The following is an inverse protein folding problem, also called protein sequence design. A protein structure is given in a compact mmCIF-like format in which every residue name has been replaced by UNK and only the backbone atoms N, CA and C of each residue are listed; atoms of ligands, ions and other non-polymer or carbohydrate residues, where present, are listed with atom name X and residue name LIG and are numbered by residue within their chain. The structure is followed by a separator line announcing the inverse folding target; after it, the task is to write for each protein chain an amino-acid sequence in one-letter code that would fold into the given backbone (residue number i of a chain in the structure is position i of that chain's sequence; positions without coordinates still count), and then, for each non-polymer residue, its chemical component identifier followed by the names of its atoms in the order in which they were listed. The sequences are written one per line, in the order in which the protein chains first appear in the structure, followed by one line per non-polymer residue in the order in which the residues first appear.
data_IF_213592469657
#
_entry.id   IF_213592469657
#
_cell.length_a   1.000
_cell.length_b   1.000
_cell.length_c   1.000
_cell.angle_alpha   90.00
_cell.angle_beta   90.00
_cell.angle_gamma   90.00
#
_symmetry.space_group_name_H-M   'P 1'
#
loop_
_entity.id
_entity.type
_entity.pdbx_description
1 polymer ?
#
# COMPACT_ATOMS: atom_id res chain seq x y z
N UNK A 1 9.87 -23.58 -9.53
CA UNK A 1 9.81 -23.40 -7.53
C UNK A 1 10.72 -23.76 -7.14
N UNK A 2 11.43 -25.25 -7.40
CA UNK A 2 12.68 -25.64 -6.62
C UNK A 2 13.77 -24.76 -6.69
N UNK A 3 14.25 -23.80 -7.61
CA UNK A 3 15.26 -23.15 -7.81
C UNK A 3 15.15 -21.51 -6.83
N UNK A 4 13.88 -21.09 -6.90
CA UNK A 4 13.48 -20.17 -6.03
C UNK A 4 14.10 -20.61 -3.91
N UNK A 5 13.27 -21.74 -4.00
CA UNK A 5 13.72 -22.22 -2.51
C UNK A 5 15.74 -22.92 -2.07
N UNK A 6 15.92 -22.82 -3.19
CA UNK A 6 17.59 -23.42 -3.11
C UNK A 6 18.35 -22.10 -3.19
N UNK A 7 17.52 -20.61 -3.66
CA UNK A 7 18.60 -19.23 -3.82
C UNK A 7 18.00 -18.73 -2.72
N UNK A 8 16.97 -19.09 -2.06
CA UNK A 8 16.29 -18.36 -0.80
C UNK A 8 17.10 -18.70 0.09
N UNK A 9 17.11 -19.99 -0.02
CA UNK A 9 18.22 -21.06 0.93
C UNK A 9 19.73 -20.42 1.07
N UNK A 10 20.57 -20.22 0.31
CA UNK A 10 21.75 -20.33 -0.49
C UNK A 10 21.52 -18.58 0.00
N UNK A 11 21.17 -17.46 -0.48
CA UNK A 11 21.13 -16.43 0.10
C UNK A 11 20.78 -15.83 1.63
N UNK A 12 20.56 -16.99 2.61
CA UNK A 12 19.88 -16.50 3.77
C UNK A 12 21.53 -17.85 4.26
N UNK A 13 22.17 -18.34 4.11
CA UNK A 13 23.26 -18.95 4.44
C UNK A 13 24.59 -17.88 4.34
N UNK A 14 24.15 -17.35 3.05
CA UNK A 14 25.55 -16.32 2.79
C UNK A 14 25.52 -15.26 3.68
N UNK A 15 24.36 -14.56 3.65
CA UNK A 15 23.77 -13.19 4.69
C UNK A 15 24.76 -14.12 6.14
N UNK A 16 24.26 -15.51 6.70
CA UNK A 16 24.85 -15.84 8.00
C UNK A 16 26.18 -16.22 8.05
N UNK A 17 26.88 -15.96 7.01
CA UNK A 17 28.41 -16.60 7.09
C UNK A 17 28.74 -14.84 6.84
N UNK A 18 28.11 -14.10 6.53
CA UNK A 18 29.01 -12.78 6.02
C UNK A 18 28.86 -12.23 7.42
N UNK A 19 27.84 -12.49 7.97
CA UNK A 19 27.37 -12.20 9.84
C UNK A 19 28.41 -12.57 10.55
N UNK A 20 28.97 -13.97 10.53
CA UNK A 20 29.74 -14.22 11.35
C UNK A 20 31.26 -13.80 10.72
N UNK A 21 31.39 -13.75 9.41
CA UNK A 21 33.04 -13.13 9.18
C UNK A 21 33.46 -11.63 10.30
N UNK A 22 32.00 -10.97 9.82
CA UNK A 22 32.16 -9.45 10.68
C UNK A 22 32.76 -9.78 12.16
N UNK A 23 31.58 -10.41 12.31
CA UNK A 23 31.91 -10.67 14.12
C UNK A 23 33.15 -11.27 14.60
N UNK A 24 33.57 -12.15 13.72
CA UNK A 24 34.94 -12.63 13.85
C UNK A 24 36.05 -11.54 13.67
N UNK A 25 36.33 -11.08 12.54
CA UNK A 25 36.90 -9.55 12.15
C UNK A 25 36.61 -8.47 13.21
N UNK A 26 35.67 -8.49 13.84
CA UNK A 26 35.39 -7.28 15.27
C UNK A 26 36.41 -7.87 16.14
N UNK A 27 36.18 -9.15 16.25
CA UNK A 27 36.76 -9.88 18.05
C UNK A 27 38.25 -9.79 17.62
N UNK A 28 38.71 -10.19 16.69
CA UNK A 28 40.07 -9.61 16.37
C UNK A 28 40.62 -8.58 16.15
N UNK A 29 39.73 -7.62 15.87
CA UNK A 29 40.23 -6.31 15.79
C UNK A 29 40.22 -5.60 17.39
N UNK A 30 39.03 -6.13 18.30
CA UNK A 30 38.86 -6.04 19.91
C UNK A 30 40.21 -6.38 20.31
N UNK A 31 40.67 -7.86 20.04
CA UNK A 31 41.84 -8.19 20.70
C UNK A 31 42.93 -7.61 20.72
N UNK A 32 43.76 -7.47 19.56
CA UNK A 32 44.38 -6.30 19.21
C UNK A 32 44.67 -5.24 19.90
N UNK A 33 43.56 -4.70 19.92
CA UNK A 33 42.93 -3.08 20.40
C UNK A 33 43.26 -3.34 22.15
N UNK A 34 42.64 -4.57 23.17
CA UNK A 34 43.01 -5.05 24.35
C UNK A 34 44.24 -5.17 24.70
N UNK A 35 45.02 -5.91 24.02
CA UNK A 35 46.17 -6.36 24.22
C UNK A 35 47.19 -5.76 24.35
N UNK A 36 47.22 -3.82 23.76
CA UNK A 36 47.88 -3.03 23.92
C UNK A 36 47.62 -2.24 25.04
N UNK A 37 46.55 -2.68 25.52
CA UNK A 37 46.64 -1.82 26.91
C UNK A 37 46.90 -3.03 27.94
N UNK A 38 46.97 -3.63 28.39
CA UNK A 38 47.58 -4.98 28.97
C UNK A 38 48.94 -4.89 28.91
N UNK A 39 49.27 -4.98 28.11
CA UNK A 39 51.14 -4.47 28.29
C UNK A 39 51.72 -3.27 27.64
N UNK A 40 52.18 -2.51 28.70
CA UNK A 40 53.07 -1.56 28.60
C UNK A 40 53.94 -1.06 27.38
N UNK A 41 53.83 -2.17 26.06
CA UNK A 41 54.04 -1.43 24.99
C UNK A 41 53.59 -0.76 24.26
N UNK A 42 54.17 0.79 23.72
CA UNK A 42 53.80 1.36 21.87
C UNK A 42 53.89 0.62 20.98
N UNK A 43 53.12 -0.31 20.89
CA UNK A 43 52.70 -1.39 19.57
C UNK A 43 51.76 -0.41 19.28
N UNK A 44 52.00 0.49 18.18
CA UNK A 44 51.49 1.55 17.37
C UNK A 44 50.90 0.57 16.25
N UNK A 45 51.40 -0.47 16.04
CA UNK A 45 51.26 -1.01 14.68
C UNK A 45 50.05 -2.40 14.98
N UNK A 46 49.98 -2.91 16.24
CA UNK A 46 48.49 -3.81 16.63
C UNK A 46 47.97 -2.81 17.18
N UNK A 47 47.31 -1.26 17.33
CA UNK A 47 46.62 -0.09 17.54
C UNK A 47 46.42 -0.02 16.06
N UNK A 48 46.82 0.33 15.08
CA UNK A 48 46.76 0.72 13.96
C UNK A 48 45.76 -0.57 13.03
N UNK A 49 46.22 -1.21 12.94
CA UNK A 49 45.96 -3.01 12.50
C UNK A 49 44.27 -3.38 13.35
N UNK A 50 44.07 -3.23 14.14
CA UNK A 50 42.72 -3.12 15.22
C UNK A 50 42.04 -2.36 14.90
N UNK A 51 42.63 -0.87 14.88
CA UNK A 51 40.99 0.09 14.52
C UNK A 51 40.86 0.36 12.58
N UNK A 52 41.75 -0.42 12.18
CA UNK A 52 41.27 -0.81 10.72
C UNK A 52 40.38 -2.11 10.73
N UNK A 53 40.63 -2.74 11.04
CA UNK A 53 39.55 -4.17 11.15
C UNK A 53 38.30 -3.83 11.87
N UNK A 54 38.38 -3.25 12.72
CA UNK A 54 37.12 -3.24 13.33
C UNK A 54 36.30 -1.96 12.37
N UNK A 55 36.88 -1.00 11.81
CA UNK A 55 36.57 0.15 10.82
C UNK A 55 36.04 -0.37 10.11
N UNK A 56 36.70 -1.99 9.14
CA UNK A 56 36.22 -1.98 7.95
C UNK A 56 35.28 -2.80 8.23
N UNK A 57 34.88 -3.68 9.77
CA UNK A 57 33.76 -4.58 9.83
C UNK A 57 32.49 -3.64 10.12
N UNK A 58 32.77 -2.51 10.87
CA UNK A 58 31.53 -1.57 10.92
C UNK A 58 30.96 -1.11 9.84
N UNK A 59 32.09 -0.47 9.05
CA UNK A 59 31.71 0.23 7.84
C UNK A 59 31.31 -0.86 6.63
N UNK A 60 31.53 -2.15 6.30
CA UNK A 60 31.54 -3.43 5.74
C UNK A 60 29.84 -3.39 5.97
N UNK A 61 29.63 -4.03 7.66
CA UNK A 61 28.03 -3.79 8.23
C UNK A 61 27.14 -2.76 7.88
N UNK A 62 27.75 -1.65 7.82
CA UNK A 62 26.90 -0.43 7.57
C UNK A 62 26.25 -0.35 5.70
N UNK A 63 26.99 -0.81 5.01
CA UNK A 63 26.68 -0.82 3.71
C UNK A 63 25.45 -2.00 3.39
N UNK A 64 26.23 -3.15 4.27
CA UNK A 64 25.17 -4.46 4.55
C UNK A 64 23.73 -3.80 4.66
N UNK A 65 23.36 -3.58 5.20
CA UNK A 65 22.22 -2.99 6.14
C UNK A 65 21.27 -2.03 4.92
N UNK A 66 22.40 -0.87 4.45
CA UNK A 66 22.17 0.27 4.47
C UNK A 66 20.90 -0.50 2.39
N UNK A 67 21.81 -1.67 1.73
CA UNK A 67 21.84 -1.87 0.84
C UNK A 67 20.52 -3.44 0.85
N UNK A 68 20.13 -3.67 1.71
CA UNK A 68 18.84 -4.16 2.12
C UNK A 68 17.99 -3.26 1.40
N UNK A 69 16.89 -4.27 0.43
CA UNK A 69 15.84 -3.79 0.35
C UNK A 69 14.69 -4.27 0.90
N UNK A 70 13.65 -3.82 1.58
CA UNK A 70 12.56 -4.81 2.02
C UNK A 70 11.66 -4.67 1.20
N UNK A 71 10.87 -5.56 0.41
CA UNK A 71 10.32 -6.03 -0.39
C UNK A 71 9.16 -6.52 0.14
N UNK A 72 8.27 -6.32 0.17
CA UNK A 72 6.64 -6.53 0.54
C UNK A 72 5.40 -6.61 -0.92
N UNK A 73 4.98 -7.74 -1.07
CA UNK A 73 3.96 -7.74 -1.64
C UNK A 73 2.59 -8.10 -1.27
N UNK A 74 1.62 -7.30 -1.13
CA UNK A 74 -0.01 -7.49 -0.20
C UNK A 74 -0.42 -7.82 -1.47
N UNK A 75 -1.23 -9.00 -1.17
CA UNK A 75 -2.24 -9.63 -2.55
C UNK A 75 -3.61 -9.73 -2.34
N UNK A 76 -4.57 -8.47 -2.71
CA UNK A 76 -5.87 -8.25 -2.24
C UNK A 76 -6.23 -9.06 -3.63
N UNK A 77 -7.82 -9.03 -4.00
CA UNK A 77 -8.46 -9.38 -4.80
C UNK A 77 -9.71 -8.62 -4.93
N UNK A 78 -10.42 -8.28 -6.30
CA UNK A 78 -11.47 -7.67 -6.35
C UNK A 78 -12.43 -8.97 -7.25
N UNK A 79 -14.01 -8.24 -7.59
CA UNK A 79 -14.73 -9.48 -8.09
C UNK A 79 -15.42 -8.37 -9.20
N UNK A 80 -15.02 -8.89 -10.28
CA UNK A 80 -15.80 -7.37 -11.67
C UNK A 80 -17.09 -8.40 -12.11
N UNK A 81 -18.44 -7.79 -12.35
CA UNK A 81 -19.11 -8.26 -13.19
C UNK A 81 -18.93 -7.92 -14.56
N UNK A 82 -18.64 -8.46 -15.21
CA UNK A 82 -18.65 -8.34 -16.79
C UNK A 82 -19.60 -7.70 -17.40
N UNK A 83 -20.92 -8.04 -17.09
CA UNK A 83 -21.80 -7.48 -17.79
C UNK A 83 -21.71 -5.93 -17.92
N UNK A 84 -21.90 -5.75 -16.46
CA UNK A 84 -22.19 -3.96 -15.91
C UNK A 84 -21.04 -3.11 -15.50
N UNK A 85 -19.66 -3.44 -16.04
CA UNK A 85 -17.98 -3.75 -15.63
C UNK A 85 -17.98 -2.95 -14.33
N UNK A 86 -19.15 -3.39 -13.28
CA UNK A 86 -18.93 -3.24 -11.78
C UNK A 86 -18.49 -3.98 -10.84
N UNK A 87 -17.38 -3.33 -10.04
CA UNK A 87 -17.03 -3.63 -8.78
C UNK A 87 -17.94 -4.47 -8.07
N UNK A 88 -18.32 -5.71 -7.86
CA UNK A 88 -19.10 -5.77 -6.44
C UNK A 88 -18.44 -6.00 -5.14
N UNK A 89 -19.42 -4.91 -4.41
CA UNK A 89 -19.20 -4.49 -3.04
C UNK A 89 -18.77 -6.13 -2.17
N UNK A 90 -18.01 -6.29 -1.37
CA UNK A 90 -17.73 -7.55 -0.42
C UNK A 90 -17.73 -6.98 0.83
N UNK A 91 -19.06 -7.76 2.03
CA UNK A 91 -19.06 -7.36 3.39
C UNK A 91 -17.59 -7.58 3.65
N UNK A 92 -17.20 -6.46 4.73
CA UNK A 92 -16.71 -6.54 5.98
C UNK A 92 -15.06 -6.56 5.23
N UNK A 93 -15.20 -6.53 3.63
CA UNK A 93 -13.81 -6.24 3.01
C UNK A 93 -13.47 -4.59 2.62
N UNK A 94 -13.09 -3.68 3.82
CA UNK A 94 -13.11 -2.12 3.25
C UNK A 94 -12.29 -2.08 1.82
N UNK A 95 -11.48 -2.36 1.56
CA UNK A 95 -10.82 -2.35 0.34
C UNK A 95 -11.57 -1.86 -0.70
N UNK A 96 -12.27 -3.19 -0.88
CA UNK A 96 -13.14 -3.23 -2.22
C UNK A 96 -14.17 -2.47 -2.21
N UNK A 97 -14.73 -2.24 -0.94
CA UNK A 97 -16.17 -1.52 -0.57
C UNK A 97 -15.34 -0.08 -1.06
N UNK A 98 -14.39 0.57 -0.80
CA UNK A 98 -13.94 1.72 -0.66
C UNK A 98 -13.62 2.07 -2.27
N UNK A 99 -12.88 1.02 -2.76
CA UNK A 99 -12.60 1.01 -4.67
C UNK A 99 -13.88 1.61 -5.31
N UNK A 100 -15.13 0.21 -4.85
CA UNK A 100 -16.19 -0.02 -5.99
C UNK A 100 -16.98 1.12 -5.27
N UNK A 101 -17.28 1.99 -4.47
CA UNK A 101 -17.85 3.37 -4.11
C UNK A 101 -17.32 4.50 -5.06
N UNK A 102 -16.01 4.27 -4.44
CA UNK A 102 -14.77 5.45 -4.98
C UNK A 102 -15.22 5.54 -6.84
N UNK A 103 -15.25 4.12 -7.45
CA UNK A 103 -15.71 4.16 -9.04
C UNK A 103 -17.01 4.58 -9.14
N UNK A 104 -18.03 4.08 -8.52
CA UNK A 104 -19.39 4.53 -8.87
C UNK A 104 -19.27 6.28 -9.18
N UNK A 105 -19.32 6.93 -7.55
CA UNK A 105 -18.70 8.34 -7.49
C UNK A 105 -18.18 8.82 -8.68
N UNK A 106 -17.03 8.10 -9.40
CA UNK A 106 -15.77 9.09 -10.14
C UNK A 106 -17.24 9.04 -11.59
N UNK A 107 -17.28 8.06 -11.95
CA UNK A 107 -18.28 7.45 -13.53
C UNK A 107 -19.61 8.53 -13.53
N UNK A 108 -20.39 9.38 -12.37
CA UNK A 108 -21.36 9.77 -12.74
C UNK A 108 -21.03 11.34 -11.97
N UNK A 109 -19.83 11.82 -11.79
CA UNK A 109 -19.18 12.93 -11.88
C UNK A 109 -18.50 13.08 -13.50
N UNK A 110 -17.67 11.89 -13.98
CA UNK A 110 -17.08 12.07 -15.18
C UNK A 110 -17.11 10.89 -16.11
N UNK A 111 -17.87 11.48 -17.26
CA UNK A 111 -18.32 10.07 -18.35
C UNK A 111 -17.39 9.51 -19.30
N UNK A 112 -16.35 9.94 -19.10
CA UNK A 112 -15.27 10.07 -19.48
C UNK A 112 -14.68 8.94 -19.34
N UNK A 113 -14.96 8.53 -18.10
CA UNK A 113 -14.51 7.32 -17.07
C UNK A 113 -15.59 5.68 -17.15
N UNK A 114 -16.83 6.47 -17.24
CA UNK A 114 -17.34 5.46 -17.92
C UNK A 114 -17.20 4.95 -19.13
N UNK A 115 -17.19 5.82 -20.40
CA UNK A 115 -16.86 5.16 -21.28
C UNK A 115 -15.61 4.58 -21.30
N UNK A 116 -14.29 4.76 -20.90
CA UNK A 116 -13.17 4.44 -21.03
C UNK A 116 -13.56 2.57 -20.31
N UNK A 117 -14.28 2.84 -19.25
CA UNK A 117 -14.88 1.18 -18.46
C UNK A 117 -15.69 0.69 -19.34
N UNK A 118 -16.45 1.06 -20.03
CA UNK A 118 -17.41 0.17 -20.96
C UNK A 118 -16.47 -0.63 -21.96
N UNK A 119 -15.62 0.59 -22.69
CA UNK A 119 -14.69 0.32 -24.16
C UNK A 119 -13.80 -0.77 -23.18
N UNK A 120 -13.49 -1.02 -21.88
CA UNK A 120 -12.78 -1.71 -21.11
C UNK A 120 -12.86 -3.02 -21.56
N UNK A 121 -12.43 -4.45 -21.53
CA UNK A 121 -12.87 -5.41 -21.82
C UNK A 121 -12.31 -6.17 -20.58
N UNK A 122 -12.63 -6.51 -19.50
CA UNK A 122 -12.46 -7.43 -18.61
C UNK A 122 -12.88 -8.64 -19.12
N UNK A 123 -13.56 -9.21 -19.49
CA UNK A 123 -14.10 -10.66 -20.79
C UNK A 123 -12.67 -11.41 -20.78
N UNK A 124 -12.95 -12.62 -20.41
CA UNK A 124 -12.01 -13.22 -21.05
C UNK A 124 -12.04 -13.73 -22.85
N UNK A 125 -10.68 -13.39 -23.88
CA UNK A 125 -10.98 -13.14 -25.56
C UNK A 125 -10.88 -11.42 -25.91
N UNK A 126 -11.31 -10.60 -24.47
CA UNK A 126 -10.86 -9.11 -25.14
C UNK A 126 -9.66 -8.99 -25.71
N UNK A 127 -9.67 -7.81 -26.62
CA UNK A 127 -8.45 -7.10 -27.15
C UNK A 127 -7.53 -6.49 -26.09
N UNK A 128 -5.93 -6.76 -26.00
CA UNK A 128 -4.86 -6.35 -25.42
C UNK A 128 -4.78 -4.96 -25.40
N UNK A 129 -5.61 -4.19 -26.30
CA UNK A 129 -5.33 -2.89 -25.60
C UNK A 129 -6.59 -2.69 -24.36
N UNK A 130 -8.29 -2.95 -24.68
CA UNK A 130 -9.27 -2.77 -24.05
C UNK A 130 -8.97 -3.50 -22.90
N UNK A 131 -8.46 -4.37 -22.55
CA UNK A 131 -7.97 -4.84 -21.50
C UNK A 131 -6.81 -3.91 -20.58
N UNK A 132 -5.90 -3.32 -20.98
CA UNK A 132 -4.78 -2.27 -20.48
C UNK A 132 -5.62 -0.94 -19.90
N UNK A 133 -6.59 -0.70 -20.58
CA UNK A 133 -7.62 0.75 -20.47
C UNK A 133 -8.43 0.20 -18.93
N UNK A 134 -8.91 -1.09 -19.06
CA UNK A 134 -9.61 -1.45 -17.66
C UNK A 134 -8.62 -1.50 -16.66
N UNK A 135 -7.36 -2.24 -17.17
CA UNK A 135 -6.77 -2.36 -15.60
C UNK A 135 -5.81 -1.29 -15.11
N UNK A 136 -5.46 -0.02 -16.34
CA UNK A 136 -5.00 1.75 -15.96
C UNK A 136 -6.08 1.94 -14.85
N UNK A 137 -7.21 2.14 -15.17
CA UNK A 137 -8.07 2.77 -14.35
C UNK A 137 -8.20 1.84 -12.74
N UNK A 138 -8.70 0.14 -12.75
CA UNK A 138 -8.05 -0.09 -11.61
C UNK A 138 -6.84 -0.09 -11.11
N UNK A 139 -6.13 0.61 -11.37
CA UNK A 139 -4.83 0.74 -10.73
C UNK A 139 -4.63 2.34 -10.46
N UNK A 140 -5.11 3.14 -10.93
CA UNK A 140 -5.10 4.60 -10.69
C UNK A 140 -6.04 4.59 -9.33
N UNK A 141 -7.39 3.62 -8.97
CA UNK A 141 -8.29 3.88 -8.34
C UNK A 141 -8.00 3.78 -6.85
N UNK A 142 -7.07 2.06 -7.33
CA UNK A 142 -6.32 1.38 -6.35
C UNK A 142 -5.11 2.69 -5.44
N UNK A 143 -4.35 2.99 -6.27
CA UNK A 143 -3.19 4.36 -6.46
C UNK A 143 -3.87 5.14 -5.01
N UNK A 144 -5.09 5.89 -5.62
CA UNK A 144 -5.57 6.83 -4.95
C UNK A 144 -6.10 6.20 -3.21
N UNK A 145 -6.63 4.71 -3.34
CA UNK A 145 -7.04 4.31 -2.05
C UNK A 145 -5.72 4.13 -1.11
N UNK A 146 -4.54 3.62 -1.78
CA UNK A 146 -3.77 3.50 -0.92
C UNK A 146 -2.85 4.86 -0.34
N UNK A 147 -3.11 6.03 -1.30
CA UNK A 147 -2.51 7.72 -0.93
C UNK A 147 -3.87 8.20 -0.09
N UNK A 148 -4.80 7.60 0.10
CA UNK A 148 -5.83 8.21 1.14
C UNK A 148 -5.49 7.34 2.55
N UNK A 149 -5.33 6.32 2.46
CA UNK A 149 -4.61 5.57 3.34
C UNK A 149 -3.87 6.29 4.31
N UNK A 150 -2.34 6.51 3.36
CA UNK A 150 -1.68 7.10 3.80
C UNK A 150 -1.56 8.52 4.50
N UNK A 151 -2.18 9.21 3.87
CA UNK A 151 -2.09 10.77 3.82
C UNK A 151 -3.21 10.58 5.82
N UNK A 152 -4.29 9.77 5.67
CA UNK A 152 -4.95 9.26 7.03
C UNK A 152 -4.42 8.57 8.14
N UNK A 153 -3.73 7.91 7.76
CA UNK A 153 -2.74 7.00 9.02
C UNK A 153 -1.22 7.99 9.36
N UNK A 154 -0.66 8.59 8.68
CA UNK A 154 0.58 9.23 9.25
C UNK A 154 0.04 10.59 9.48
N UNK A 155 -1.21 10.82 9.00
CA UNK A 155 -1.99 12.37 10.40
C UNK A 155 -2.10 11.52 11.74
N UNK A 156 -2.86 10.12 11.87
CA UNK A 156 -3.51 9.59 13.35
C UNK A 156 -1.90 9.48 13.48
N UNK A 157 -0.79 8.73 12.62
CA UNK A 157 0.44 8.60 13.78
C UNK A 157 1.07 9.64 13.98
N UNK A 158 1.20 10.52 13.51
CA UNK A 158 1.75 11.71 14.11
C UNK A 158 1.38 12.49 15.66
N UNK A 159 -0.17 12.88 15.26
CA UNK A 159 -0.92 12.97 16.30
C UNK A 159 -0.93 12.34 17.68
N UNK A 160 -1.18 11.08 17.53
CA UNK A 160 -0.93 9.88 18.38
C UNK A 160 0.38 10.14 19.38
N UNK A 161 1.34 10.06 18.28
CA UNK A 161 2.47 10.32 18.46
C UNK A 161 3.29 11.71 19.37
N UNK A 162 2.30 12.39 19.93
CA UNK A 162 2.54 13.92 19.63
C UNK A 162 3.73 14.32 19.17
N UNK A 163 4.28 14.12 18.03
CA UNK A 163 4.90 15.02 17.01
C UNK A 163 4.81 16.10 17.43
N UNK A 164 6.20 16.83 17.37
CA UNK A 164 6.15 18.32 17.07
C UNK A 164 5.81 18.87 15.79
N UNK A 165 5.17 19.81 15.65
CA UNK A 165 4.87 20.30 14.26
C UNK A 165 5.94 20.74 13.72
N UNK A 166 7.12 21.65 14.06
CA UNK A 166 8.06 22.16 13.66
C UNK A 166 9.02 20.89 12.50
N UNK A 167 9.18 19.69 12.96
CA UNK A 167 9.48 18.83 12.77
C UNK A 167 8.41 18.19 11.16
N UNK A 168 7.81 18.66 11.06
CA UNK A 168 6.79 18.04 9.70
C UNK A 168 6.44 19.05 8.78
N UNK A 169 6.26 18.16 7.76
CA UNK A 169 5.86 19.15 6.69
C UNK A 169 4.47 18.83 6.22
N UNK A 170 3.47 19.52 5.39
CA UNK A 170 2.49 19.28 4.63
C UNK A 170 2.09 19.32 3.20
N UNK A 171 2.10 18.24 2.74
CA UNK A 171 1.89 17.73 1.32
C UNK A 171 0.72 18.23 0.72
N UNK A 172 0.18 19.31 0.17
CA UNK A 172 -0.97 19.73 -0.72
C UNK A 172 -0.98 19.11 -1.83
N UNK A 173 -2.64 18.96 -2.43
CA UNK A 173 -2.35 18.82 -4.10
C UNK A 173 -1.34 19.36 -4.70
N UNK A 174 -1.12 20.57 -4.77
CA UNK A 174 -0.12 21.25 -5.57
C UNK A 174 1.22 20.82 -5.54
N UNK A 175 1.49 20.06 -4.13
CA UNK A 175 3.15 20.03 -4.26
C UNK A 175 3.29 18.71 -5.19
N UNK A 176 2.48 17.94 -5.32
CA UNK A 176 2.18 16.45 -6.15
C UNK A 176 1.78 16.47 -7.41
N UNK A 177 2.32 17.21 -8.53
CA UNK A 177 1.72 17.66 -9.62
C UNK A 177 1.36 16.75 -10.39
N UNK A 178 3.23 15.72 -10.72
CA UNK A 178 3.38 14.57 -11.18
C UNK A 178 2.29 13.32 -10.69
N UNK A 179 1.85 13.13 -9.50
CA UNK A 179 1.25 12.22 -8.88
C UNK A 179 -0.81 12.22 -9.85
N UNK A 180 -0.72 13.82 -9.45
CA UNK A 180 -1.75 14.15 -9.81
C UNK A 180 -2.20 14.13 -10.92
N UNK A 181 -1.38 14.59 -11.92
CA UNK A 181 -1.62 14.49 -13.68
C UNK A 181 -1.77 13.06 -13.66
N UNK A 182 -0.84 12.12 -13.28
CA UNK A 182 -1.18 10.33 -13.52
C UNK A 182 -2.27 9.54 -12.91
N UNK A 183 -3.41 10.52 -12.07
CA UNK A 183 -4.05 9.70 -11.22
C UNK A 183 -5.95 10.17 -11.03
N UNK A 184 -6.68 10.36 -12.21
CA UNK A 184 -7.58 10.54 -12.30
C UNK A 184 -9.00 10.87 -11.25
N UNK A 185 -8.62 9.70 -10.20
CA UNK A 185 -9.60 9.88 -9.05
C UNK A 185 -8.56 10.65 -7.69
N UNK A 186 -7.54 10.99 -7.97
CA UNK A 186 -6.57 12.06 -7.16
C UNK A 186 -7.21 12.90 -7.85
N UNK A 187 -7.02 13.37 -8.66
CA UNK A 187 -7.25 14.77 -9.46
C UNK A 187 -8.92 15.15 -9.21
N UNK A 188 -9.94 14.00 -9.77
CA UNK A 188 -10.94 14.40 -9.21
C UNK A 188 -11.65 15.11 -7.63
N UNK A 189 -11.13 14.04 -7.28
CA UNK A 189 -11.61 13.79 -5.80
C UNK A 189 -10.96 15.03 -4.77
N UNK A 190 -9.99 15.33 -4.99
CA UNK A 190 -8.89 16.86 -4.48
C UNK A 190 -9.39 17.93 -5.16
N UNK A 191 -10.21 18.41 -6.37
CA UNK A 191 -10.54 19.06 -7.07
C UNK A 191 -11.35 20.10 -5.83
N UNK A 192 -10.71 21.24 -5.66
CA UNK A 192 -12.09 22.51 -4.87
C UNK A 192 -13.39 22.16 -5.37
N UNK A 193 -13.94 22.11 -4.40
CA UNK A 193 -15.36 22.00 -4.65
C UNK A 193 -15.91 23.46 -5.68
N UNK A 194 -15.52 24.46 -5.59
CA UNK A 194 -16.32 25.38 -6.40
C UNK A 194 -15.76 25.41 -8.06
N UNK A 195 -14.55 24.51 -8.13
CA UNK A 195 -14.69 24.34 -9.80
C UNK A 195 -15.19 22.69 -10.22
N UNK A 196 -16.48 21.87 -9.03
CA UNK A 196 -17.10 21.05 -9.49
C UNK A 196 -18.44 21.24 -9.58
N UNK A 197 -18.97 20.89 -10.75
CA UNK A 197 -20.43 21.11 -11.07
C UNK A 197 -21.61 20.43 -10.14
N UNK A 198 -21.18 19.57 -9.92
CA UNK A 198 -22.24 18.92 -8.92
C UNK A 198 -22.49 19.29 -7.90
N UNK A 199 -21.31 19.79 -6.95
CA UNK A 199 -21.38 20.67 -5.93
C UNK A 199 -22.11 22.09 -5.77
N UNK A 200 -22.00 22.63 -7.00
CA UNK A 200 -22.58 23.81 -7.09
C UNK A 200 -23.91 23.39 -7.39
N UNK A 201 -24.87 22.83 -7.99
CA UNK A 201 -26.25 22.19 -8.22
C UNK A 201 -26.89 21.97 -7.08
N UNK A 202 -27.51 23.39 -6.54
CA UNK A 202 -28.50 23.13 -5.27
C UNK A 202 -30.06 22.94 -6.03
N UNK A 203 -30.30 21.40 -6.17
CA UNK A 203 -30.98 20.58 -7.26
C UNK A 203 -31.31 19.54 -7.05
N UNK A 204 -31.30 18.77 -5.71
CA UNK A 204 -32.09 17.58 -5.30
C UNK A 204 -32.78 18.62 -4.08
N UNK A 205 -33.95 17.77 -3.63
CA UNK A 205 -35.16 18.34 -2.88
C UNK A 205 -34.64 17.43 -1.50
N UNK A 206 -33.72 16.60 -2.01
CA UNK A 206 -33.38 15.75 -0.98
C UNK A 206 -31.79 15.54 -0.38
N UNK A 207 -31.02 16.03 -1.13
CA UNK A 207 -29.43 16.20 -0.89
C UNK A 207 -29.26 16.00 0.84
N UNK A 208 -28.58 15.48 1.25
CA UNK A 208 -27.92 15.61 2.53
C UNK A 208 -26.29 15.88 2.34
N UNK A 209 -25.88 16.76 3.11
CA UNK A 209 -24.84 17.65 2.68
C UNK A 209 -23.85 17.19 3.58
N UNK A 210 -22.99 16.13 3.85
CA UNK A 210 -22.15 15.81 4.60
C UNK A 210 -20.73 16.42 5.25
N UNK A 211 -20.06 17.91 6.01
CA UNK A 211 -19.27 18.40 5.93
C UNK A 211 -18.53 18.44 7.19
N UNK A 212 -17.28 17.66 6.94
CA UNK A 212 -16.11 17.70 7.85
C UNK A 212 -15.12 18.27 7.21
N UNK A 213 -14.87 19.53 8.90
CA UNK A 213 -13.69 19.92 8.99
C UNK A 213 -12.91 19.92 10.30
N UNK A 214 -11.42 20.16 9.77
CA UNK A 214 -10.61 20.32 10.79
C UNK A 214 -11.07 21.15 12.47
N UNK A 215 -10.05 21.16 13.25
CA UNK A 215 -10.34 22.33 13.82
C UNK A 215 -10.00 23.45 13.76
N UNK A 216 -9.36 23.68 12.88
CA UNK A 216 -9.34 25.25 11.67
C UNK A 216 -10.11 26.14 11.33
N UNK A 217 -10.99 24.75 11.37
CA UNK A 217 -12.11 25.22 10.47
C UNK A 217 -12.20 25.04 8.65
N UNK A 218 -11.10 24.21 8.09
CA UNK A 218 -10.79 24.38 6.85
C UNK A 218 -11.48 22.73 6.49
N UNK A 219 -11.98 23.09 4.95
CA UNK A 219 -12.72 21.71 4.29
C UNK A 219 -11.66 20.51 4.24
N UNK A 220 -12.35 19.73 5.13
CA UNK A 220 -11.40 18.36 5.38
C UNK A 220 -11.95 17.37 4.24
N UNK A 221 -13.43 17.12 4.45
CA UNK A 221 -14.11 16.39 3.38
C UNK A 221 -15.74 16.61 3.10
N UNK A 222 -16.24 16.31 2.12
CA UNK A 222 -17.81 16.87 2.10
C UNK A 222 -18.13 15.66 1.26
N UNK A 223 -19.89 14.77 2.00
CA UNK A 223 -20.04 13.79 1.09
C UNK A 223 -21.42 14.39 0.82
N UNK A 224 -21.73 14.23 -0.26
CA UNK A 224 -23.39 14.69 -1.05
C UNK A 224 -24.09 13.89 -1.47
N UNK A 225 -24.63 13.20 -0.54
CA UNK A 225 -25.88 11.73 -1.14
C UNK A 225 -26.81 12.30 -1.49
N UNK A 226 -27.61 11.94 -2.54
CA UNK A 226 -28.57 11.84 -3.76
C UNK A 226 -29.39 10.75 -3.86
N UNK A 227 -30.58 10.79 -3.46
CA UNK A 227 -31.47 9.40 -3.59
C UNK A 227 -30.44 8.00 -3.79
N UNK A 228 -29.76 7.80 -4.75
CA UNK A 228 -28.77 6.30 -4.89
C UNK A 228 -27.40 6.61 -5.01
N UNK A 229 -26.96 7.80 -4.85
CA UNK A 229 -25.22 8.42 -5.48
C UNK A 229 -24.63 8.68 -4.77
N UNK A 230 -23.43 8.97 -3.96
CA UNK A 230 -22.89 9.40 -3.49
C UNK A 230 -21.59 10.36 -4.10
N UNK A 231 -21.25 11.83 -4.04
CA UNK A 231 -20.13 12.64 -4.26
C UNK A 231 -19.41 12.55 -3.30
N UNK A 232 -17.69 12.63 -3.50
CA UNK A 232 -17.13 13.27 -2.34
C UNK A 232 -16.55 14.16 -2.77
N UNK A 233 -15.88 14.98 -2.07
CA UNK A 233 -15.01 15.77 -1.85
C UNK A 233 -13.90 14.79 -0.83
N UNK A 234 -12.47 15.24 -1.10
CA UNK A 234 -11.37 14.86 0.32
C UNK A 234 -10.11 16.09 0.00
N UNK A 235 -10.02 16.35 0.69
CA UNK A 235 -9.00 17.23 1.37
C UNK A 235 -7.60 16.53 0.90
N UNK A 236 -6.58 16.63 -0.26
CA UNK A 236 -5.73 15.69 -0.11
C UNK A 236 -4.42 16.60 0.80
N UNK A 237 -3.40 15.79 1.59
CA UNK A 237 -3.01 16.38 2.66
C UNK A 237 -2.30 15.09 2.97
N UNK A 238 -1.00 15.27 2.83
CA UNK A 238 0.17 14.18 3.31
C UNK A 238 1.02 14.69 4.36
N UNK A 239 1.26 14.38 5.42
CA UNK A 239 2.20 14.57 6.34
C UNK A 239 3.07 14.14 6.83
N UNK A 240 4.43 14.58 6.40
CA UNK A 240 5.64 13.83 6.44
C UNK A 240 6.85 14.23 7.33
N UNK A 241 7.69 13.90 7.38
CA UNK A 241 8.46 14.61 8.21
C UNK A 241 9.40 15.64 7.53
N UNK A 242 10.14 16.80 8.18
CA UNK A 242 10.23 18.06 7.29
C UNK A 242 11.52 17.89 6.10
N UNK A 243 12.01 17.07 5.52
CA UNK A 243 12.75 16.37 4.37
C UNK A 243 12.04 15.88 3.25
N UNK A 244 10.91 15.76 3.64
CA UNK A 244 10.46 14.56 2.87
C UNK A 244 10.49 15.06 1.67
N UNK A 245 10.33 14.04 0.31
CA UNK A 245 9.60 14.15 -1.22
C UNK A 245 9.17 13.19 -1.41
N UNK A 246 7.93 13.78 -2.08
CA UNK A 246 6.98 12.70 -2.70
C UNK A 246 7.47 12.94 -4.41
N UNK A 247 7.33 11.95 -5.07
CA UNK A 247 7.92 11.95 -6.50
C UNK A 247 7.34 10.93 -7.19
N UNK A 248 7.10 10.52 -8.47
CA UNK A 248 6.09 9.29 -9.48
C UNK A 248 7.69 9.21 -9.93
N UNK A 249 7.84 7.89 -10.42
CA UNK A 249 8.94 7.02 -10.84
C UNK A 249 8.34 6.79 -12.24
N UNK A 250 9.35 6.85 -13.39
CA UNK A 250 8.98 6.42 -14.79
C UNK A 250 8.44 5.09 -14.94
N UNK A 251 8.42 4.16 -14.11
CA UNK A 251 8.04 2.79 -13.85
C UNK A 251 6.40 2.59 -13.07
N UNK A 252 5.87 4.21 -12.69
CA UNK A 252 4.40 4.56 -12.36
C UNK A 252 4.19 4.21 -10.92
N UNK A 253 5.66 4.35 -9.92
CA UNK A 253 5.64 3.98 -8.85
C UNK A 253 5.46 5.01 -8.15
N UNK A 254 5.28 5.17 -6.37
CA UNK A 254 4.97 6.97 -6.07
C UNK A 254 6.37 6.44 -4.81
N UNK A 255 6.80 6.93 -5.01
CA UNK A 255 8.26 7.35 -4.04
C UNK A 255 8.32 8.47 -2.90
N UNK A 256 8.07 7.86 -2.11
CA UNK A 256 8.23 8.65 -0.59
C UNK A 256 9.91 8.74 0.07
N UNK A 257 10.63 9.33 0.12
CA UNK A 257 11.74 9.77 0.86
C UNK A 257 11.88 10.94 1.37
N UNK A 258 13.00 10.59 2.59
CA UNK A 258 13.86 11.69 3.33
C UNK A 258 15.05 11.16 3.63
N UNK A 259 15.79 12.23 4.51
CA UNK A 259 17.59 11.61 4.57
C UNK A 259 17.64 10.20 4.79
N UNK A 260 16.91 9.96 5.49
CA UNK A 260 17.10 8.41 6.27
C UNK A 260 16.10 7.24 5.33
N UNK A 261 15.28 7.64 4.94
CA UNK A 261 14.53 5.89 4.68
C UNK A 261 13.94 6.65 2.83
N UNK A 262 13.63 5.25 1.91
CA UNK A 262 13.04 5.19 0.72
C UNK A 262 12.26 3.98 1.07
N UNK A 263 10.88 4.56 0.74
CA UNK A 263 9.50 3.72 0.42
C UNK A 263 9.26 4.04 -1.01
N UNK A 264 9.26 3.25 -1.70
CA UNK A 264 8.91 3.51 -2.85
C UNK A 264 6.92 2.34 -3.15
N UNK A 265 6.18 2.52 -3.93
CA UNK A 265 5.05 1.46 -3.83
C UNK A 265 4.36 1.79 -5.29
N UNK A 266 4.37 0.86 -5.88
CA UNK A 266 3.20 0.12 -7.13
C UNK A 266 2.02 -0.54 -6.81
N UNK A 267 1.21 -0.20 -7.73
CA UNK A 267 0.10 -1.21 -7.74
C UNK A 267 -0.07 -1.46 -9.40
N UNK A 268 -0.23 -3.28 -9.02
CA UNK A 268 -0.40 -3.52 -9.94
C UNK A 268 -1.72 -4.67 -10.24
N UNK A 269 -2.66 -4.56 -10.93
CA UNK A 269 -3.55 -5.56 -11.26
C UNK A 269 -3.27 -6.26 -12.00
N UNK A 270 -3.47 -7.39 -11.73
CA UNK A 270 -3.08 -8.95 -12.89
C UNK A 270 -3.92 -9.96 -12.75
N UNK A 271 -4.59 -10.15 -13.96
CA UNK A 271 -4.79 -11.60 -14.30
C UNK A 271 -6.04 -12.23 -13.22
N UNK A 272 -6.57 -13.24 -13.49
CA UNK A 272 -7.58 -13.87 -12.61
C UNK A 272 -6.93 -14.51 -11.52
N UNK A 273 -8.01 -14.13 -10.59
CA UNK A 273 -7.55 -15.32 -9.13
C UNK A 273 -8.28 -16.00 -8.83
N UNK A 274 -7.81 -17.18 -8.15
CA UNK A 274 -8.79 -18.08 -7.82
C UNK A 274 -9.61 -17.88 -6.34
N UNK A 275 -10.26 -17.53 -5.59
CA UNK A 275 -10.85 -17.49 -4.58
C UNK A 275 -11.28 -19.12 -3.51
N UNK A 276 -11.59 -18.58 -2.58
CA UNK A 276 -11.94 -20.19 -1.68
C UNK A 276 -12.99 -20.50 -2.27
N UNK A 277 -13.53 -21.99 -2.20
CA UNK A 277 -14.50 -22.79 -3.19
C UNK A 277 -15.65 -22.45 -2.53
N UNK A 278 -17.09 -21.79 -2.91
CA UNK A 278 -17.81 -21.77 -2.62
C UNK A 278 -18.00 -20.10 -2.26
N UNK A 279 -17.14 -19.56 -2.40
CA UNK A 279 -17.47 -17.83 -1.58
C UNK A 279 -18.00 -17.54 -2.72
N UNK A 280 -18.31 -16.86 -4.02
CA UNK A 280 -18.83 -16.73 -4.60
C UNK A 280 -20.03 -16.89 -5.00
N UNK A 281 -20.77 -18.20 -4.55
CA UNK A 281 -22.06 -18.88 -4.42
C UNK A 281 -22.50 -18.10 -3.02
N UNK A 282 -22.08 -19.06 -1.92
CA UNK A 282 -22.63 -18.89 -0.48
C UNK A 282 -22.09 -17.40 0.34
N UNK A 283 -21.50 -16.90 -0.23
CA UNK A 283 -21.29 -15.14 0.62
C UNK A 283 -21.98 -14.52 0.01
N UNK A 284 -21.75 -14.58 -1.59
CA UNK A 284 -21.78 -13.44 -2.24
C UNK A 284 -23.12 -13.67 -3.18
N UNK A 285 -23.53 -14.80 -2.72
CA UNK A 285 -25.15 -15.17 -3.63
C UNK A 285 -24.98 -15.16 -5.16
N UNK A 286 -23.71 -15.42 -5.83
CA UNK A 286 -23.24 -15.01 -7.55
C UNK A 286 -23.41 -16.63 -8.29
N UNK A 287 -23.97 -16.82 -8.65
CA UNK A 287 -24.58 -18.50 -9.03
C UNK A 287 -23.74 -18.33 -10.86
N UNK A 288 -23.99 -16.99 -11.53
CA UNK A 288 -23.05 -17.14 -12.88
C UNK A 288 -22.09 -17.50 -12.83
N UNK A 289 -20.96 -18.29 -13.02
CA UNK A 289 -19.73 -17.94 -13.44
C UNK A 289 -19.18 -17.38 -14.43
N UNK A 290 -20.11 -17.25 -15.39
CA UNK A 290 -18.79 -16.41 -16.32
C UNK A 290 -19.75 -15.15 -16.70
N UNK A 291 -20.39 -14.13 -15.09
CA UNK A 291 -20.65 -13.22 -15.38
C UNK A 291 -19.25 -12.68 -14.64
N UNK A 292 -19.01 -13.54 -13.38
CA UNK A 292 -18.36 -12.66 -12.67
C UNK A 292 -16.85 -13.47 -12.77
N UNK A 293 -16.14 -12.54 -12.71
CA UNK A 293 -14.81 -12.60 -12.57
C UNK A 293 -13.67 -12.16 -11.18
N UNK A 294 -13.15 -13.16 -10.85
CA UNK A 294 -11.91 -12.51 -9.59
C UNK A 294 -10.42 -12.01 -9.96
N UNK A 295 -10.12 -11.04 -9.99
CA UNK A 295 -9.08 -10.66 -10.19
C UNK A 295 -8.10 -10.21 -8.98
N UNK A 296 -6.84 -10.50 -9.90
CA UNK A 296 -5.69 -10.20 -8.02
C UNK A 296 -5.34 -8.77 -8.25
N UNK A 297 -5.09 -7.99 -7.26
CA UNK A 297 -4.23 -6.97 -7.10
C UNK A 297 -3.42 -7.02 -6.23
N UNK A 298 -2.05 -6.51 -7.13
CA UNK A 298 -0.90 -6.55 -6.21
C UNK A 298 -0.02 -5.10 -5.64
N UNK A 299 -0.22 -4.74 -4.39
CA UNK A 299 0.95 -3.79 -3.82
C UNK A 299 2.02 -3.99 -3.47
N UNK A 300 3.00 -3.87 -4.23
CA UNK A 300 4.39 -3.97 -3.93
C UNK A 300 5.05 -2.86 -3.02
N UNK A 301 5.19 -3.05 -1.58
CA UNK A 301 6.37 -2.43 -1.30
C UNK A 301 7.26 -1.94 -1.13
N UNK A 302 8.05 -1.40 -1.50
CA UNK A 302 10.10 -1.44 -1.59
C UNK A 302 10.40 -0.49 -0.47
N UNK A 303 10.91 -1.32 0.67
CA UNK A 303 11.51 0.12 1.82
C UNK A 303 13.30 -0.42 1.86
N UNK A 304 14.07 0.73 1.91
CA UNK A 304 15.54 1.30 1.67
C UNK A 304 15.57 2.06 3.21
N UNK A 305 16.60 1.49 3.33
CA UNK A 305 17.55 2.65 4.31
C UNK A 305 18.58 3.52 3.17
N UNK A 306 18.91 4.57 3.62
CA UNK A 306 19.70 5.63 2.79
C UNK A 306 21.60 5.45 3.86
N UNK A 307 22.36 5.47 2.96
CA UNK A 307 23.60 5.26 3.77
C UNK A 307 23.72 6.08 4.93
N UNK A 308 24.58 5.63 6.00
CA UNK A 308 24.56 6.20 7.21
C UNK A 308 23.16 6.32 8.22
N UNK A 309 21.75 6.27 7.45
CA UNK A 309 20.55 6.39 8.29
C UNK A 309 20.61 5.35 9.25
N UNK A 310 21.23 4.33 9.48
CA UNK A 310 21.33 3.60 10.71
C UNK A 310 21.46 3.95 12.59
N UNK A 311 22.09 5.12 11.94
CA UNK A 311 22.60 5.67 13.45
C UNK A 311 21.80 6.92 13.73
N UNK A 312 20.92 7.13 12.66
CA UNK A 312 19.93 7.96 12.30
C UNK A 312 18.23 8.06 12.26
N UNK A 313 17.99 6.52 12.61
CA UNK A 313 16.64 6.36 12.81
C UNK A 313 16.26 6.58 14.00
N UNK A 314 15.24 7.19 14.01
CA UNK A 314 14.37 7.15 15.17
C UNK A 314 13.30 7.11 15.15
N UNK A 315 12.08 7.50 16.09
CA UNK A 315 10.54 7.30 16.58
C UNK A 315 9.47 7.77 15.33
N UNK A 316 10.19 8.68 14.74
CA UNK A 316 9.90 9.08 12.95
C UNK A 316 9.60 8.34 11.90
N UNK A 317 10.51 7.52 11.91
CA UNK A 317 10.66 5.91 10.69
C UNK A 317 9.72 4.96 10.83
N UNK A 318 9.04 4.84 12.19
CA UNK A 318 8.06 3.84 12.69
C UNK A 318 7.39 3.92 11.59
N UNK A 319 6.45 4.53 11.44
CA UNK A 319 5.31 4.84 10.70
C UNK A 319 5.17 3.82 9.91
N UNK A 320 6.19 3.48 8.79
CA UNK A 320 6.30 2.81 7.90
C UNK A 320 5.90 1.30 8.14
N UNK A 321 5.68 0.61 9.12
CA UNK A 321 6.10 -0.60 9.30
C UNK A 321 4.11 -0.40 10.23
N UNK A 322 3.96 0.31 10.81
CA UNK A 322 2.59 0.64 11.01
C UNK A 322 1.64 0.37 9.90
N UNK A 323 2.11 1.14 8.96
CA UNK A 323 1.48 1.58 7.78
C UNK A 323 0.94 0.70 6.86
N UNK A 324 2.17 -0.09 6.21
CA UNK A 324 2.27 -1.91 5.95
C UNK A 324 1.64 -2.47 6.43
N UNK A 325 1.50 -2.40 7.99
CA UNK A 325 0.72 -3.59 8.27
C UNK A 325 -1.21 -3.10 8.53
N UNK A 326 -1.58 -1.72 8.53
CA UNK A 326 -2.79 -1.40 8.08
C UNK A 326 -2.93 -1.88 6.74
N UNK A 327 -2.19 -1.05 5.96
CA UNK A 327 -2.38 -1.71 4.42
C UNK A 327 -2.76 -3.16 4.30
N UNK A 328 -1.61 -4.07 4.63
CA UNK A 328 -2.10 -5.46 4.85
C UNK A 328 -2.97 -6.14 5.08
N UNK A 329 -3.81 -5.61 6.53
CA UNK A 329 -5.10 -5.94 6.96
C UNK A 329 -6.45 -5.38 5.96
N UNK A 330 -6.36 -4.18 5.48
CA UNK A 330 -6.87 -3.37 4.88
C UNK A 330 -7.45 -4.58 3.34
N UNK A 331 -5.96 -5.21 3.03
CA UNK A 331 -6.26 -5.05 1.51
C UNK A 331 -6.02 -6.73 1.04
N UNK A 332 -5.63 -7.66 2.37
CA UNK A 332 -4.90 -9.06 1.99
C UNK A 332 -6.03 -9.51 2.09
N UNK A 333 -6.06 -10.49 0.85
CA UNK A 333 -6.87 -11.62 0.49
C UNK A 333 -6.52 -13.02 1.95
N UNK A 334 -5.76 -13.01 1.99
CA UNK A 334 -5.09 -14.30 2.99
C UNK A 334 -5.87 -13.59 4.47
N UNK A 335 -5.57 -12.64 4.99
CA UNK A 335 -6.24 -11.65 6.38
C UNK A 335 -7.87 -11.78 5.80
N UNK A 336 -8.31 -11.09 5.03
CA UNK A 336 -9.60 -11.51 5.10
C UNK A 336 -10.19 -12.36 5.21
N UNK A 337 -10.28 -13.41 4.26
CA UNK A 337 -10.06 -14.76 4.43
C UNK A 337 -10.12 -15.65 5.84
N UNK A 338 -9.04 -15.10 6.52
CA UNK A 338 -8.77 -15.67 7.84
C UNK A 338 -9.87 -14.97 8.51
N UNK A 339 -9.75 -13.45 8.77
CA UNK A 339 -10.93 -12.90 9.56
C UNK A 339 -12.61 -13.51 9.23
N UNK A 340 -12.99 -13.89 8.44
CA UNK A 340 -14.15 -14.28 8.36
C UNK A 340 -14.32 -16.24 8.56
N UNK A 341 -13.01 -16.25 8.94
CA UNK A 341 -13.28 -18.08 9.18
C UNK A 341 -13.35 -18.59 8.22
N UNK A 342 -13.60 -18.21 6.86
CA UNK A 342 -14.05 -19.34 5.53
C UNK A 342 -14.03 -20.20 5.62
N UNK A 343 -13.05 -20.82 5.91
CA UNK A 343 -12.49 -22.51 6.14
C UNK A 343 -13.83 -23.11 6.52
N UNK A 344 -13.86 -22.79 7.39
CA UNK A 344 -15.25 -23.53 9.04
C UNK A 344 -16.31 -23.04 8.28
N UNK A 345 -16.56 -21.59 7.86
CA UNK A 345 -18.26 -21.49 7.65
C UNK A 345 -18.48 -22.01 6.12
N UNK A 346 -17.75 -22.63 5.44
CA UNK A 346 -18.10 -23.13 4.28
C UNK A 346 -18.52 -24.46 4.71
N UNK A 347 -17.69 -25.27 5.58
CA UNK A 347 -18.28 -26.65 6.15
C UNK A 347 -19.56 -26.72 6.79
N UNK A 348 -20.00 -25.39 7.36
CA UNK A 348 -20.87 -25.33 7.80
C UNK A 348 -22.04 -25.26 7.05
N UNK A 349 -21.45 -24.25 6.22
CA UNK A 349 -22.76 -23.76 4.75
C UNK A 349 -23.20 -25.38 3.89
N UNK A 350 -22.26 -25.90 3.41
CA UNK A 350 -22.66 -27.22 3.08
C UNK A 350 -22.89 -28.13 3.68
N UNK A 351 -22.89 -28.40 4.78
CA UNK A 351 -23.89 -29.33 5.73
C UNK A 351 -25.53 -28.65 5.88
N UNK A 352 -25.83 -27.53 6.19
CA UNK A 352 -27.08 -26.96 5.69
C UNK A 352 -27.16 -27.56 4.64
N UNK A 353 -26.75 -27.12 3.43
CA UNK A 353 -27.46 -27.48 2.20
C UNK A 353 -27.68 -28.85 2.21
N UNK A 354 -26.60 -29.82 2.24
CA UNK A 354 -27.04 -31.29 2.16
C UNK A 354 -27.90 -31.67 3.34
N UNK A 355 -28.56 -31.26 4.51
CA UNK A 355 -29.53 -31.23 5.52
C UNK A 355 -31.03 -30.53 4.87
N UNK A 356 -30.89 -29.60 4.21
CA UNK A 356 -31.83 -29.28 3.28
C UNK A 356 -32.35 -29.85 2.19
N UNK A 357 -31.37 -30.44 1.46
CA UNK A 357 -31.97 -31.23 0.53
C UNK A 357 -32.32 -33.00 0.61
N UNK A 358 -32.08 -33.16 1.96
CA UNK A 358 -32.42 -33.84 2.77
C UNK A 358 -33.87 -34.47 3.64
N UNK A 359 -34.39 -33.32 3.21
CA UNK A 359 -35.39 -32.33 3.71
C UNK A 359 -36.97 -32.30 2.93
N UNK A 360 -36.53 -32.22 1.69
CA UNK A 360 -37.01 -32.17 0.36
C UNK A 360 -37.43 -33.25 -0.37
#
# INVERSE_FOLDING_TARGET
MKNKVIKDFLNKRRNQTEFILIALSLCLGLVLLCNVSSYNHNDTFSIITGLILCSLSIYYFIIKISVVKNKKNIKGFIIIDNENNEIIPIENYDYVNNISRNLKSAIIEDNAIKIELENAGFKSGSDKEKKQKGIKIINELTEYYILNTISTHLTDYFNNNKIEKEKLVEFSRNDIPLILLNNRFLELFSKPIDKRPIFKKHGFKSDRLIIIKDSNKNLVSVKKVSQSNIFRFQSFKIVLPEDSKITKDLDGSIVIENKRIILKFKTIFEGNTVLPIGFEKYFLDLHDIFRYDAFQVNIIFEFKLKFGAVFLINRLDFWINSLIDKIEKKISKEKYFNKIEWDKTFVILKSLEKANVLKK
#
